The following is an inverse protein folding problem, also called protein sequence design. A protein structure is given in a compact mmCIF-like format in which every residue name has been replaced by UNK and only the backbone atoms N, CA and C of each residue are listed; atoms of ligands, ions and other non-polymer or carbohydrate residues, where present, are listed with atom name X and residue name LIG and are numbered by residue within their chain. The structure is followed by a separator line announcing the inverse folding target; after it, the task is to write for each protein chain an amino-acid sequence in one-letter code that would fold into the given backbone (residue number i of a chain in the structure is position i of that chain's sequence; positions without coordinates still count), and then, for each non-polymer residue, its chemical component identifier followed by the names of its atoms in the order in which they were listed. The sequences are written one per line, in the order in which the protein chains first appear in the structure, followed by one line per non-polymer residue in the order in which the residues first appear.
data_IF_949819030849
#
_entry.id   IF_949819030849
#
_cell.length_a   1.000
_cell.length_b   1.000
_cell.length_c   1.000
_cell.angle_alpha   90.00
_cell.angle_beta   90.00
_cell.angle_gamma   90.00
#
_symmetry.space_group_name_H-M   'P 1'
#
loop_
_entity.id
_entity.type
_entity.pdbx_description
1 polymer ?
#
# COMPACT_ATOMS: atom_id res chain seq x y z
N UNK A 1 6.22 -6.05 16.77
CA UNK A 1 6.98 -5.91 15.96
C UNK A 1 7.14 -3.94 15.09
N UNK A 2 8.17 -3.90 15.29
CA UNK A 2 8.43 -2.51 14.79
C UNK A 2 9.75 -2.44 14.31
N UNK A 3 9.73 -1.51 12.82
CA UNK A 3 10.90 -0.69 11.95
C UNK A 3 10.69 0.36 12.29
N UNK A 4 11.87 0.99 11.70
CA UNK A 4 12.45 2.66 12.36
C UNK A 4 13.21 3.00 11.10
N UNK A 5 12.88 4.31 10.49
CA UNK A 5 13.85 4.60 9.23
C UNK A 5 14.06 6.01 9.85
N UNK A 6 14.19 6.91 9.07
CA UNK A 6 14.71 8.58 9.53
C UNK A 6 13.33 9.11 10.03
N UNK A 7 12.51 9.22 9.22
CA UNK A 7 11.21 9.74 9.27
C UNK A 7 10.10 9.13 9.58
N UNK A 8 10.31 7.42 9.48
CA UNK A 8 8.90 6.83 10.23
C UNK A 8 8.88 5.72 11.57
N UNK A 9 7.92 5.63 11.62
CA UNK A 9 7.88 3.96 12.48
C UNK A 9 6.93 3.14 11.88
N UNK A 10 7.40 2.35 11.64
CA UNK A 10 6.27 1.21 10.47
C UNK A 10 6.15 0.41 11.51
N UNK A 11 4.75 -0.30 11.45
CA UNK A 11 4.16 -1.12 13.20
C UNK A 11 3.12 -1.59 13.00
N UNK A 12 2.34 -2.23 13.66
CA UNK A 12 1.19 -3.22 13.54
C UNK A 12 0.00 -1.57 14.06
N UNK A 13 -1.01 -2.11 13.25
CA UNK A 13 -1.84 -1.41 13.48
C UNK A 13 -2.32 -1.59 14.96
N UNK A 14 -3.22 -0.34 15.73
CA UNK A 14 -3.58 -0.55 16.82
C UNK A 14 -4.87 0.30 16.28
N UNK A 15 -6.18 -0.57 17.33
CA UNK A 15 -7.26 -0.11 17.37
C UNK A 15 -7.75 1.17 17.48
N UNK A 16 -7.11 1.81 18.30
CA UNK A 16 -7.13 3.59 18.71
C UNK A 16 -6.56 4.18 17.43
N UNK A 17 -5.67 3.78 16.32
CA UNK A 17 -5.19 4.71 14.89
C UNK A 17 -6.81 4.72 13.76
N UNK A 18 -7.65 4.50 14.18
CA UNK A 18 -8.96 4.77 13.62
C UNK A 18 -9.09 6.40 13.18
N UNK A 19 -8.78 6.86 14.14
CA UNK A 19 -8.61 8.86 13.71
C UNK A 19 -8.10 8.93 12.41
N UNK A 20 -6.56 8.54 12.67
CA UNK A 20 -5.97 8.79 11.63
C UNK A 20 -6.10 8.19 10.50
N UNK A 21 -6.47 6.67 10.75
CA UNK A 21 -6.94 5.98 9.54
C UNK A 21 -8.62 6.71 8.89
N UNK A 22 -9.29 7.50 9.25
CA UNK A 22 -10.43 7.75 8.70
C UNK A 22 -9.62 9.27 7.87
N UNK A 23 -8.96 9.57 8.76
CA UNK A 23 -8.91 10.96 8.48
C UNK A 23 -8.08 10.69 6.65
N UNK A 24 -6.95 9.67 6.51
CA UNK A 24 -6.75 9.50 4.76
C UNK A 24 -7.81 8.52 3.65
N UNK A 25 -8.33 7.93 4.81
CA UNK A 25 -9.38 7.17 3.86
C UNK A 25 -11.17 7.80 3.87
N UNK A 26 -11.34 8.59 4.47
CA UNK A 26 -12.66 9.42 3.82
C UNK A 26 -12.09 11.15 2.63
N UNK A 27 -10.60 11.07 1.97
CA UNK A 27 -10.51 11.37 0.97
C UNK A 27 -10.51 10.41 -0.29
N UNK A 28 -11.72 11.43 -1.00
CA UNK A 28 -11.49 10.69 -2.27
C UNK A 28 -10.43 10.31 -3.37
N UNK A 29 -9.41 11.28 -3.36
CA UNK A 29 -8.41 11.08 -4.20
C UNK A 29 -7.42 10.19 -3.43
N UNK A 30 -7.51 9.73 -2.54
CA UNK A 30 -6.84 8.54 -1.63
C UNK A 30 -7.23 6.90 -2.04
N UNK A 31 -8.80 7.48 -2.28
CA UNK A 31 -9.52 5.95 -2.36
C UNK A 31 -9.86 6.03 -3.65
N UNK A 32 -9.54 6.40 -5.09
CA UNK A 32 -9.68 6.45 -6.33
C UNK A 32 -9.75 5.21 -6.46
N UNK A 33 -8.75 4.84 -6.77
CA UNK A 33 -8.10 3.48 -7.39
C UNK A 33 -8.18 2.05 -6.59
N UNK A 34 -9.03 2.61 -5.36
CA UNK A 34 -9.35 1.07 -4.23
C UNK A 34 -10.32 0.46 -3.86
N UNK A 35 -10.56 -0.75 -4.06
CA UNK A 35 -11.54 -1.18 -4.03
C UNK A 35 -12.96 -1.07 -3.12
N UNK A 36 -12.78 -0.02 -2.76
CA UNK A 36 -13.37 0.60 -1.52
C UNK A 36 -13.73 2.07 -1.74
N UNK A 37 -15.09 2.87 -1.17
CA UNK A 37 -15.32 3.71 -1.04
C UNK A 37 -15.00 5.07 -0.05
N UNK A 38 -15.00 6.07 0.21
CA UNK A 38 -14.44 6.84 0.88
C UNK A 38 -15.56 6.40 2.49
N UNK A 39 -14.35 6.23 3.51
CA UNK A 39 -14.92 5.48 4.77
C UNK A 39 -15.00 6.32 5.95
N UNK A 40 -16.81 6.10 6.34
CA UNK A 40 -17.08 6.87 7.34
C UNK A 40 -16.47 6.88 8.68
N UNK A 41 -16.89 7.21 10.05
CA UNK A 41 -15.72 7.17 11.13
C UNK A 41 -16.04 5.38 11.18
N UNK A 42 -17.19 5.00 11.13
CA UNK A 42 -18.15 3.86 11.66
C UNK A 42 -17.11 2.93 10.72
N UNK A 43 -17.04 2.93 9.85
CA UNK A 43 -16.07 1.87 8.75
C UNK A 43 -14.35 1.86 9.57
N UNK A 44 -14.45 3.47 9.44
CA UNK A 44 -12.47 3.27 9.93
C UNK A 44 -12.26 2.73 11.50
N UNK A 45 -13.78 2.74 12.35
CA UNK A 45 -13.18 2.14 14.05
C UNK A 45 -13.43 0.51 13.09
N UNK A 46 -13.93 0.22 12.54
CA UNK A 46 -14.24 -1.46 12.22
C UNK A 46 -13.26 -1.80 11.63
N UNK A 47 -12.60 -1.06 10.31
CA UNK A 47 -11.52 -1.61 9.93
C UNK A 47 -10.22 -1.33 10.41
N UNK A 48 -9.43 -0.35 11.35
CA UNK A 48 -8.90 -0.39 12.41
C UNK A 48 -8.72 -1.23 13.00
N UNK A 49 -9.58 -2.14 13.52
CA UNK A 49 -9.75 -3.26 14.55
C UNK A 49 -9.15 -4.84 13.52
N UNK A 50 -10.13 -4.45 12.35
CA UNK A 50 -9.35 -5.37 11.37
C UNK A 50 -8.19 -5.80 11.12
N UNK A 51 -7.59 -4.63 10.51
CA UNK A 51 -5.91 -4.49 10.62
C UNK A 51 -5.38 -4.56 11.87
N UNK A 52 -5.58 -3.96 12.91
CA UNK A 52 -4.62 -4.76 13.98
C UNK A 52 -4.74 -6.16 14.43
N UNK A 53 -5.94 -7.34 14.05
CA UNK A 53 -5.80 -8.30 13.84
C UNK A 53 -5.13 -9.06 12.63
N UNK A 54 -5.10 -8.55 11.82
CA UNK A 54 -4.24 -8.91 10.69
C UNK A 54 -2.87 -8.65 10.49
N UNK A 55 -1.96 -9.63 10.40
CA UNK A 55 -0.54 -9.33 10.27
C UNK A 55 0.32 -9.05 9.44
N UNK A 56 -1.13 -8.68 8.22
CA UNK A 56 -0.52 -8.55 6.91
C UNK A 56 -0.66 -6.52 6.64
N UNK A 57 -1.43 -6.03 7.37
CA UNK A 57 -1.36 -4.62 7.47
C UNK A 57 -0.29 -4.10 8.51
N UNK A 58 0.46 -2.65 7.95
CA UNK A 58 1.46 -2.08 8.65
C UNK A 58 1.31 -0.54 8.47
N UNK A 59 1.38 0.06 10.12
CA UNK A 59 0.21 1.41 10.20
C UNK A 59 2.16 1.90 9.77
N UNK A 60 2.21 3.13 8.94
CA UNK A 60 3.09 4.03 8.72
C UNK A 60 3.25 5.72 9.49
N UNK A 61 3.92 5.44 10.81
CA UNK A 61 3.85 7.00 11.51
C UNK A 61 4.92 7.82 11.10
N UNK A 62 4.48 8.61 11.26
CA UNK A 62 5.51 9.65 11.07
C UNK A 62 5.88 9.96 12.67
N UNK A 63 7.38 10.24 12.45
CA UNK A 63 7.72 9.89 13.65
C UNK A 63 7.93 11.55 14.60
N UNK A 64 7.49 12.47 13.55
CA UNK A 64 7.57 14.07 13.85
C UNK A 64 6.05 14.75 14.49
N UNK A 65 5.06 13.78 14.21
CA UNK A 65 3.62 14.09 14.58
C UNK A 65 3.15 13.40 14.76
N UNK A 66 3.72 11.87 15.62
CA UNK A 66 3.04 11.08 15.74
C UNK A 66 1.87 10.54 15.50
N UNK A 67 1.78 10.45 14.18
CA UNK A 67 0.61 10.27 13.27
C UNK A 67 0.83 9.08 12.36
N UNK A 68 -0.51 8.45 12.49
CA UNK A 68 -0.41 7.89 11.19
C UNK A 68 -0.77 7.98 10.34
N UNK A 69 0.21 8.38 8.93
CA UNK A 69 -0.10 8.90 7.79
C UNK A 69 -0.02 8.19 6.65
N UNK A 70 -0.43 6.67 6.75
CA UNK A 70 -0.82 5.72 5.96
C UNK A 70 -0.53 4.48 6.07
N UNK A 71 -0.52 3.51 5.23
CA UNK A 71 -0.15 2.13 5.61
C UNK A 71 0.07 1.24 4.25
N UNK A 72 1.28 0.58 4.95
CA UNK A 72 1.48 -0.35 3.62
C UNK A 72 0.79 -1.94 4.04
N UNK A 73 0.45 -2.73 3.27
CA UNK A 73 0.16 -3.95 3.16
C UNK A 73 1.15 -5.32 2.40
N UNK A 74 1.43 -6.17 3.12
CA UNK A 74 2.47 -7.00 2.69
C UNK A 74 1.83 -8.38 3.34
N UNK A 75 1.16 -8.85 1.99
CA UNK A 75 0.19 -10.32 1.95
C UNK A 75 0.87 -11.26 1.79
N UNK A 76 0.09 -12.62 1.74
CA UNK A 76 0.58 -13.78 1.31
C UNK A 76 0.94 -14.25 -0.36
N UNK A 77 1.33 -14.34 -1.09
CA UNK A 77 1.39 -14.55 -2.61
C UNK A 77 1.62 -16.40 -2.78
N UNK A 78 1.87 -16.56 -1.91
CA UNK A 78 2.20 -18.16 -2.18
C UNK A 78 3.36 -18.22 -2.79
N UNK A 79 4.34 -19.63 -2.37
CA UNK A 79 5.73 -20.04 -2.93
C UNK A 79 6.60 -18.88 -2.93
N UNK A 80 6.42 -18.85 -1.34
CA UNK A 80 7.54 -18.03 -0.94
C UNK A 80 7.26 -16.02 -1.39
N UNK A 81 6.47 -15.84 -2.25
CA UNK A 81 6.04 -14.67 -2.83
C UNK A 81 4.95 -13.85 -1.54
N UNK A 82 5.56 -12.69 -1.65
CA UNK A 82 4.67 -11.56 -1.26
C UNK A 82 3.96 -10.78 -2.06
N UNK A 83 2.46 -10.59 -1.57
CA UNK A 83 1.75 -9.37 -2.19
C UNK A 83 2.08 -7.73 -1.23
N UNK A 84 2.22 -6.47 -2.40
CA UNK A 84 2.57 -5.35 -1.80
C UNK A 84 1.79 -4.28 -2.64
N UNK A 85 0.88 -3.82 -1.25
CA UNK A 85 -0.13 -2.98 -1.13
C UNK A 85 0.13 -1.42 -0.32
N UNK A 86 -0.28 -0.18 -0.95
CA UNK A 86 0.06 0.77 0.00
C UNK A 86 -1.17 1.93 -0.36
N UNK A 87 -1.26 2.61 0.65
CA UNK A 87 -2.27 3.59 0.46
C UNK A 87 -1.68 4.40 1.81
N UNK A 88 -1.37 6.05 1.34
CA UNK A 88 -1.13 7.34 2.06
C UNK A 88 -1.82 8.66 1.96
N UNK A 89 -2.25 8.98 3.04
CA UNK A 89 -2.63 10.42 3.07
C UNK A 89 -2.26 11.69 2.47
N UNK A 90 -3.27 11.88 1.00
CA UNK A 90 -2.69 13.24 0.43
C UNK A 90 -1.54 14.21 0.96
N UNK A 91 -2.09 14.70 2.13
CA UNK A 91 -1.29 15.36 2.32
C UNK A 91 0.41 15.43 2.87
N UNK A 92 0.79 13.79 2.12
CA UNK A 92 2.39 14.23 2.55
C UNK A 92 2.30 13.15 1.06
N UNK A 93 2.13 13.13 0.18
CA UNK A 93 2.70 12.71 -1.18
C UNK A 93 3.29 13.85 -1.50
N UNK A 94 4.56 13.40 -2.47
CA UNK A 94 5.43 14.15 -3.07
C UNK A 94 6.63 14.26 -2.62
N UNK A 95 6.55 13.51 -0.90
CA UNK A 95 7.63 13.90 0.11
C UNK A 95 8.68 12.68 0.18
N UNK A 96 8.13 11.66 -0.12
CA UNK A 96 9.30 10.22 -0.39
C UNK A 96 8.82 9.51 0.43
N UNK A 97 7.73 9.23 1.86
CA UNK A 97 7.48 8.86 2.37
C UNK A 97 6.67 7.31 2.22
N UNK A 98 6.18 7.33 1.16
CA UNK A 98 5.58 5.68 0.69
C UNK A 98 7.22 4.97 0.05
N UNK A 99 8.01 5.88 -0.81
CA UNK A 99 9.15 4.96 -0.72
C UNK A 99 9.70 4.55 0.37
N UNK A 100 9.72 5.63 1.62
CA UNK A 100 11.04 5.19 2.33
C UNK A 100 10.26 4.00 3.38
N UNK A 101 8.80 4.16 3.62
CA UNK A 101 8.08 2.87 4.19
C UNK A 101 8.44 1.44 3.45
N UNK A 102 7.97 1.36 1.82
CA UNK A 102 8.36 0.79 1.21
C UNK A 102 9.48 -0.18 1.59
N UNK A 103 10.39 0.77 0.95
CA UNK A 103 11.98 0.36 1.19
C UNK A 103 12.06 -0.84 2.17
N UNK A 104 11.89 0.15 3.44
CA UNK A 104 11.94 -0.58 4.42
C UNK A 104 11.59 -2.15 4.67
N UNK A 105 9.96 -2.01 4.60
CA UNK A 105 9.18 -3.31 4.78
C UNK A 105 9.56 -4.48 3.54
N UNK A 106 9.99 -4.15 2.60
CA UNK A 106 10.49 -4.68 1.48
C UNK A 106 12.06 -5.50 1.64
N UNK A 107 12.81 -4.69 2.15
CA UNK A 107 14.23 -5.18 2.94
C UNK A 107 14.12 -6.09 4.10
N UNK A 108 13.16 -5.62 4.80
CA UNK A 108 12.47 -6.78 5.87
C UNK A 108 11.81 -7.94 5.49
N UNK A 109 11.42 -8.06 4.44
CA UNK A 109 10.68 -9.29 3.97
C UNK A 109 11.63 -10.12 2.96
N UNK A 110 12.80 -9.49 2.38
CA UNK A 110 13.60 -10.48 2.02
C UNK A 110 14.90 -10.78 2.83
N UNK A 111 14.72 -10.03 3.67
CA UNK A 111 15.69 -10.63 4.86
C UNK A 111 15.03 -11.97 5.51
N UNK A 112 13.61 -11.78 5.82
CA UNK A 112 12.85 -13.42 6.28
C UNK A 112 12.80 -14.30 5.05
N UNK A 113 13.34 -14.29 4.07
CA UNK A 113 13.45 -15.47 3.03
C UNK A 113 12.00 -15.30 1.92
N UNK A 114 11.81 -14.18 1.84
CA UNK A 114 10.51 -13.69 1.18
C UNK A 114 11.68 -14.03 -0.69
N UNK A 115 11.11 -14.80 -1.03
CA UNK A 115 11.57 -14.92 -2.60
C UNK A 115 11.65 -13.67 -3.66
N UNK A 116 10.14 -13.55 -3.71
CA UNK A 116 9.49 -12.68 -4.79
C UNK A 116 8.69 -11.32 -4.05
N UNK A 117 8.88 -10.35 -4.85
CA UNK A 117 7.09 -9.43 -4.03
C UNK A 117 6.69 -8.81 -5.58
N UNK A 118 5.38 -8.95 -5.64
CA UNK A 118 4.33 -8.55 -6.77
C UNK A 118 3.84 -6.98 -5.87
N UNK A 119 3.28 -6.53 -7.00
CA UNK A 119 2.30 -5.17 -6.68
C UNK A 119 1.50 -4.80 -8.48
N UNK A 120 0.15 -5.10 -8.04
CA UNK A 120 -0.68 -4.28 -9.00
C UNK A 120 -1.37 -3.22 -8.61
N UNK A 121 -1.39 -2.49 -9.79
CA UNK A 121 -1.82 -1.07 -9.75
C UNK A 121 -2.42 -0.60 -11.18
N UNK A 122 -3.57 0.12 -11.20
CA UNK A 122 -4.49 0.62 -12.16
C UNK A 122 -3.28 1.90 -13.07
N UNK A 123 -3.00 1.31 -14.24
CA UNK A 123 -2.36 2.78 -15.26
C UNK A 123 -2.44 3.73 -15.47
N UNK A 124 -3.94 4.14 -14.83
CA UNK A 124 -3.93 5.61 -14.66
C UNK A 124 -3.34 6.02 -13.27
N UNK A 125 -3.02 5.21 -12.37
CA UNK A 125 -2.21 6.05 -10.86
C UNK A 125 -0.94 5.94 -11.21
N UNK A 126 -0.44 7.04 -12.04
CA UNK A 126 0.78 7.41 -12.73
C UNK A 126 1.84 7.44 -11.01
N UNK A 127 1.52 8.06 -9.76
CA UNK A 127 2.15 7.96 -8.63
C UNK A 127 2.32 6.80 -8.33
N UNK A 128 1.22 5.38 -8.06
CA UNK A 128 2.01 4.22 -7.80
C UNK A 128 2.89 3.61 -8.84
N UNK A 129 3.02 3.48 -10.22
CA UNK A 129 3.41 2.86 -11.03
C UNK A 129 4.91 3.19 -10.81
N UNK A 130 5.03 4.49 -11.05
CA UNK A 130 6.75 5.27 -10.90
C UNK A 130 7.14 5.23 -9.47
N UNK A 131 6.43 5.15 -8.52
CA UNK A 131 7.10 4.22 -6.95
C UNK A 131 7.60 3.16 -7.21
N UNK A 132 6.84 2.10 -7.86
CA UNK A 132 7.12 0.54 -7.85
C UNK A 132 8.37 0.57 -9.10
N UNK A 133 8.78 1.61 -10.07
CA UNK A 133 9.99 1.46 -10.93
C UNK A 133 10.87 2.15 -9.91
N UNK A 134 10.56 2.95 -9.61
CA UNK A 134 11.81 3.62 -8.47
C UNK A 134 12.23 3.22 -7.46
N UNK A 135 11.39 1.86 -7.00
CA UNK A 135 12.00 0.83 -5.95
C UNK A 135 12.41 -0.20 -6.49
N UNK A 136 13.27 -0.24 -7.75
CA UNK A 136 13.19 -1.54 -8.98
C UNK A 136 12.71 -2.56 -9.26
N UNK A 137 11.28 -2.19 -9.15
CA UNK A 137 10.48 -3.26 -9.37
C UNK A 137 10.14 -3.04 -11.15
N UNK A 138 10.24 -4.52 -11.66
CA UNK A 138 9.57 -4.39 -13.46
C UNK A 138 8.48 -4.60 -13.77
N UNK A 139 7.78 -3.64 -14.65
CA UNK A 139 6.43 -4.36 -14.71
C UNK A 139 6.64 -5.83 -15.77
N UNK A 140 6.13 -6.72 -15.33
CA UNK A 140 5.77 -8.16 -16.15
C UNK A 140 4.72 -8.23 -16.46
N UNK A 141 3.26 -7.56 -16.71
CA UNK A 141 2.12 -7.68 -17.25
C UNK A 141 1.52 -6.43 -17.41
N UNK A 142 0.64 -6.36 -18.33
CA UNK A 142 -0.97 -5.55 -18.65
C UNK A 142 -2.29 -6.24 -18.88
N UNK A 143 -2.81 -6.22 -17.71
CA UNK A 143 -4.37 -6.60 -17.81
C UNK A 143 -5.15 -5.98 -18.15
N UNK A 144 -5.90 -6.26 -19.54
CA UNK A 144 -6.59 -5.86 -20.38
C UNK A 144 -8.39 -5.28 -19.37
N UNK A 145 -9.30 -4.94 -18.82
CA UNK A 145 -10.58 -4.97 -18.50
C UNK A 145 -10.55 -6.02 -17.52
N UNK A 146 -9.66 -6.40 -16.40
CA UNK A 146 -9.67 -7.43 -15.54
C UNK A 146 -10.40 -7.57 -14.63
N UNK A 147 -10.65 -6.03 -14.14
CA UNK A 147 -11.39 -5.85 -13.07
C UNK A 147 -11.97 -4.71 -12.73
N UNK A 148 -12.93 -5.20 -11.95
CA UNK A 148 -14.06 -3.65 -11.90
C UNK A 148 -14.37 -3.51 -10.28
N UNK A 149 -14.05 -1.97 -9.05
CA UNK A 149 -14.61 -2.04 -8.26
C UNK A 149 -16.15 -1.08 -7.89
N UNK A 150 -16.46 -0.62 -9.65
CA UNK A 150 -17.42 0.49 -9.11
C UNK A 150 -18.21 0.13 -10.41
N UNK A 151 -19.06 0.55 -10.71
CA UNK A 151 -20.74 0.51 -11.44
C UNK A 151 -21.08 1.71 -11.96
N UNK A 152 -21.08 1.92 -13.18
CA UNK A 152 -21.68 3.32 -13.77
C UNK A 152 -23.16 3.22 -13.26
N UNK A 153 -24.08 4.89 -13.63
CA UNK A 153 -25.63 5.07 -13.20
C UNK A 153 -26.30 3.94 -13.36
N UNK A 154 -26.18 3.09 -14.72
CA UNK A 154 -27.08 2.10 -15.33
C UNK A 154 -26.67 1.10 -14.93
N UNK A 155 -25.70 0.33 -13.49
CA UNK A 155 -25.37 -0.30 -13.20
C UNK A 155 -24.07 -1.61 -14.00
N UNK A 156 -23.84 -1.14 -14.98
CA UNK A 156 -22.84 -1.66 -15.67
C UNK A 156 -21.49 -1.40 -15.07
N UNK A 157 -20.45 -2.98 -15.03
CA UNK A 157 -19.39 -2.41 -14.05
C UNK A 157 -18.57 -1.40 -14.92
N UNK A 158 -17.82 -0.36 -14.52
CA UNK A 158 -16.94 0.29 -14.96
C UNK A 158 -15.27 -0.72 -14.68
N UNK A 159 -15.12 -1.24 -16.42
CA UNK A 159 -13.80 -1.74 -16.17
C UNK A 159 -12.88 -1.29 -16.42
N UNK A 160 -11.54 -1.75 -15.49
CA UNK A 160 -10.44 -1.03 -15.31
C UNK A 160 -9.40 -2.23 -15.85
N UNK A 161 -7.92 -1.37 -16.15
CA UNK A 161 -6.73 -2.47 -16.78
C UNK A 161 -5.98 -2.37 -15.27
N UNK A 162 -5.11 -3.71 -15.26
CA UNK A 162 -3.92 -3.63 -14.52
C UNK A 162 -2.55 -3.81 -14.99
N UNK A 163 -1.87 -3.09 -14.35
CA UNK A 163 -0.48 -3.45 -14.15
C UNK A 163 0.37 -4.19 -13.46
N UNK A 164 0.69 -5.03 -13.44
CA UNK A 164 1.56 -6.31 -12.40
C UNK A 164 2.91 -6.04 -12.70
N UNK A 165 3.22 -5.56 -11.55
CA UNK A 165 4.64 -5.30 -11.08
C UNK A 165 5.68 -6.70 -10.35
N UNK A 166 6.94 -6.70 -10.46
CA UNK A 166 7.50 -7.89 -9.54
C UNK A 166 8.89 -7.33 -9.27
N UNK A 167 9.29 -7.91 -8.05
CA UNK A 167 10.80 -7.68 -7.95
C UNK A 167 11.39 -9.29 -7.07
N UNK A 168 12.54 -9.46 -7.45
CA UNK A 168 12.86 -10.83 -6.57
C UNK A 168 14.01 -10.09 -6.05
N UNK A 169 14.26 -11.23 -4.60
CA UNK A 169 15.04 -10.94 -4.11
C UNK A 169 16.57 -10.79 -4.06
N UNK A 170 17.10 -11.58 -5.10
CA UNK A 170 18.76 -11.35 -5.91
C UNK A 170 19.07 -9.95 -6.58
N UNK A 171 17.26 -9.51 -6.93
CA UNK A 171 17.33 -8.25 -7.56
C UNK A 171 17.71 -6.94 -6.82
N UNK A 172 17.22 -7.41 -5.53
CA UNK A 172 16.63 -6.03 -4.69
C UNK A 172 18.01 -5.19 -3.90
N UNK A 173 17.79 -4.16 -4.38
CA UNK A 173 19.03 -3.07 -4.05
C UNK A 173 18.59 -1.74 -3.05
N UNK A 174 18.49 -2.34 -1.51
CA UNK A 174 18.26 -1.24 -0.99
C UNK A 174 19.07 0.31 -1.33
N UNK A 175 20.11 0.59 -1.74
CA UNK A 175 20.43 1.86 -2.12
C UNK A 175 19.83 2.52 -3.43
N UNK A 176 18.66 1.74 -4.61
CA UNK A 176 18.14 2.41 -5.18
C UNK A 176 17.14 3.71 -4.43
N UNK A 177 17.45 4.69 -4.34
CA UNK A 177 16.54 5.33 -4.41
C UNK A 177 16.86 7.10 -4.88
#
# INVERSE_FOLDING_TARGET
MRLTTERLTIRRFEPDDWRDLHDYLSQPEVVEYEPYDVFSEEQARQESVGRAADPAFWAVESRSEAKVIGNVWLGEGGQDTRELGYVFNARYWGNGFAAEACRELIGWAFAQGTHRIVAECNPLNQASWRLLERLGFRREGHLLENVYFRRDDDGHPVWQDTYVYAVLAGEWDASRV
#
